data_IF_842421332816
#
_entry.id   IF_842421332816
#
_cell.length_a   1.000
_cell.length_b   1.000
_cell.length_c   1.000
_cell.angle_alpha   90.00
_cell.angle_beta   90.00
_cell.angle_gamma   90.00
#
_symmetry.space_group_name_H-M   'P 1'
#
loop_
_entity.id
_entity.type
_entity.pdbx_description
1 polymer ?
#
# COMPACT_ATOMS: atom_id res chain seq x y z
N UNK A 1 -46.17 18.76 10.03
CA UNK A 1 -45.78 18.11 8.78
C UNK A 1 -44.07 18.06 8.47
N UNK A 2 -43.68 17.18 9.66
CA UNK A 2 -42.16 17.94 10.08
C UNK A 2 -41.16 16.54 8.60
N UNK A 3 -40.54 17.46 7.92
CA UNK A 3 -39.92 16.37 6.79
C UNK A 3 -38.58 15.81 7.54
N UNK A 4 -39.09 14.80 7.33
CA UNK A 4 -37.53 13.60 7.78
C UNK A 4 -36.79 13.44 6.30
N UNK A 5 -35.92 14.61 6.32
CA UNK A 5 -34.63 14.23 5.54
C UNK A 5 -33.43 13.76 6.04
N UNK A 6 -33.03 12.31 5.09
CA UNK A 6 -31.39 11.92 5.64
C UNK A 6 -32.20 10.42 6.59
N UNK A 7 -31.97 9.69 5.44
CA UNK A 7 -31.81 8.27 6.14
C UNK A 7 -31.39 7.48 4.48
N UNK A 8 -30.79 7.90 4.23
CA UNK A 8 -30.12 7.01 2.96
C UNK A 8 -28.26 7.03 3.43
N UNK A 9 -28.38 6.06 4.51
CA UNK A 9 -27.18 5.61 4.88
C UNK A 9 -26.96 4.41 4.24
N UNK A 10 -25.72 4.51 3.44
CA UNK A 10 -25.23 3.45 2.87
C UNK A 10 -25.25 2.11 3.52
N UNK A 11 -26.13 1.09 3.75
CA UNK A 11 -26.17 0.22 4.13
C UNK A 11 -24.52 -0.53 4.19
N UNK A 12 -23.86 -0.40 4.68
CA UNK A 12 -22.34 -0.65 4.58
C UNK A 12 -22.96 -2.58 4.79
N UNK A 13 -22.35 -3.71 3.83
CA UNK A 13 -22.93 -5.32 3.71
C UNK A 13 -22.00 -5.44 5.68
N UNK A 14 -22.65 -6.49 6.09
CA UNK A 14 -21.95 -6.94 7.60
C UNK A 14 -20.04 -7.34 7.46
N UNK A 15 -20.49 -8.15 6.11
CA UNK A 15 -19.02 -8.62 5.73
C UNK A 15 -18.29 -7.72 5.43
N UNK A 16 -18.18 -6.65 4.76
CA UNK A 16 -17.44 -5.17 4.14
C UNK A 16 -17.04 -4.38 5.69
N UNK A 17 -18.49 -3.96 6.79
CA UNK A 17 -17.96 -3.78 8.13
C UNK A 17 -16.50 -4.59 8.81
N UNK A 18 -17.00 -5.89 8.71
CA UNK A 18 -16.04 -6.89 9.03
C UNK A 18 -14.84 -7.02 9.04
N UNK A 19 -14.36 -6.45 7.51
CA UNK A 19 -13.20 -6.51 6.47
C UNK A 19 -12.92 -5.13 6.98
N UNK A 20 -13.84 -4.17 7.01
CA UNK A 20 -12.94 -2.65 7.33
C UNK A 20 -12.25 -2.71 8.89
N UNK A 21 -13.05 -3.42 9.79
CA UNK A 21 -13.01 -3.68 10.91
C UNK A 21 -11.52 -4.19 10.97
N UNK A 22 -11.13 -5.86 10.48
CA UNK A 22 -10.22 -6.40 10.06
C UNK A 22 -8.67 -5.34 9.97
N UNK A 23 -9.37 -4.38 9.15
CA UNK A 23 -7.84 -3.64 8.63
C UNK A 23 -7.82 -2.17 9.25
N UNK A 24 -8.55 -2.07 10.31
CA UNK A 24 -8.36 -0.85 11.29
C UNK A 24 -6.92 -0.87 11.63
N UNK A 25 -6.12 0.08 12.27
CA UNK A 25 -4.94 0.10 12.31
C UNK A 25 -4.53 -0.45 14.13
N UNK A 26 -5.48 0.04 14.71
CA UNK A 26 -6.25 -0.63 16.17
C UNK A 26 -6.50 -2.11 16.68
N UNK A 27 -6.75 -2.69 15.03
CA UNK A 27 -6.97 -4.37 15.37
C UNK A 27 -5.64 -4.68 14.48
N UNK A 28 -4.82 -4.45 13.95
CA UNK A 28 -3.94 -5.28 12.89
C UNK A 28 -2.56 -4.06 12.71
N UNK A 29 -1.99 -3.39 13.82
CA UNK A 29 -1.48 -2.56 13.91
C UNK A 29 0.34 -2.99 13.76
N UNK A 30 0.54 -3.98 13.93
CA UNK A 30 1.46 -5.51 14.11
C UNK A 30 1.52 -5.88 12.84
N UNK A 31 0.48 -5.95 12.55
CA UNK A 31 0.66 -6.53 10.53
C UNK A 31 0.88 -5.22 9.74
N UNK A 32 0.34 -4.28 9.79
CA UNK A 32 0.66 -2.98 9.14
C UNK A 32 2.14 -2.33 9.43
N UNK A 33 2.42 -2.39 10.96
CA UNK A 33 4.37 -2.39 10.99
C UNK A 33 5.10 -2.98 10.13
N UNK A 34 4.48 -4.74 9.82
CA UNK A 34 5.47 -5.47 9.29
C UNK A 34 5.50 -5.46 7.70
N UNK A 35 4.29 -4.62 7.52
CA UNK A 35 3.98 -4.54 5.87
C UNK A 35 5.25 -3.20 5.61
N UNK A 36 5.03 -2.14 6.44
CA UNK A 36 5.62 -1.13 6.16
C UNK A 36 7.62 -2.03 6.16
N UNK A 37 7.85 -2.15 7.08
CA UNK A 37 9.54 -3.03 7.09
C UNK A 37 9.68 -3.84 6.16
N UNK A 38 8.41 -4.86 5.53
CA UNK A 38 8.58 -5.29 4.19
C UNK A 38 8.99 -4.49 2.78
N UNK A 39 7.86 -3.57 3.04
CA UNK A 39 8.64 -2.53 1.85
C UNK A 39 9.58 -1.97 1.85
N UNK A 40 10.04 -1.31 2.92
CA UNK A 40 11.62 -0.62 2.86
C UNK A 40 12.36 -1.82 2.55
N UNK A 41 12.30 -3.35 2.86
CA UNK A 41 13.16 -4.17 2.60
C UNK A 41 13.32 -4.63 0.97
N UNK A 42 12.04 -4.35 0.63
CA UNK A 42 12.01 -4.30 -0.82
C UNK A 42 12.87 -3.59 -1.53
N UNK A 43 12.10 -2.35 -0.92
CA UNK A 43 12.87 -0.89 -1.61
C UNK A 43 14.80 -1.20 -1.12
N UNK A 44 14.94 -1.54 -0.17
CA UNK A 44 16.76 -2.20 -0.22
C UNK A 44 17.07 -2.66 -1.60
N UNK A 45 16.06 -3.80 -1.50
CA UNK A 45 16.40 -5.02 -3.04
C UNK A 45 16.61 -4.28 -4.29
N UNK A 46 15.37 -3.85 -4.48
CA UNK A 46 15.15 -3.35 -5.45
C UNK A 46 15.76 -1.75 -6.09
N UNK A 47 16.57 -1.12 -4.83
CA UNK A 47 18.11 -0.33 -5.41
C UNK A 47 19.04 -1.12 -5.40
N UNK A 48 19.22 -2.26 -5.39
CA UNK A 48 20.69 -2.99 -5.10
C UNK A 48 20.28 -3.61 -6.71
N UNK A 49 19.28 -4.16 -6.67
CA UNK A 49 19.17 -4.59 -8.27
C UNK A 49 19.77 -3.90 -9.69
N UNK A 50 18.55 -2.71 -9.30
CA UNK A 50 18.68 -1.22 -10.02
C UNK A 50 20.58 -0.95 -10.13
N UNK A 51 21.00 -0.44 -9.09
CA UNK A 51 22.41 -0.42 -9.30
C UNK A 51 23.47 -1.83 -10.13
N UNK A 52 22.80 -3.14 -10.10
CA UNK A 52 23.24 -3.84 -10.68
C UNK A 52 22.93 -3.95 -12.42
N UNK A 53 21.87 -3.47 -12.19
CA UNK A 53 21.49 -2.94 -14.07
C UNK A 53 22.31 -1.93 -14.41
N UNK A 54 22.80 -0.95 -13.52
CA UNK A 54 23.62 0.24 -14.27
C UNK A 54 24.79 -0.84 -14.18
N UNK A 55 25.62 -1.24 -13.43
CA UNK A 55 27.06 -1.86 -13.78
C UNK A 55 27.17 -2.82 -14.99
N UNK A 56 25.28 -3.50 -15.32
CA UNK A 56 25.98 -4.32 -16.37
C UNK A 56 25.26 -3.71 -17.51
N UNK A 57 25.01 -2.45 -17.57
CA UNK A 57 24.41 -1.48 -18.86
C UNK A 57 23.71 -2.48 -19.28
N UNK A 58 22.05 -2.85 -18.64
CA UNK A 58 21.19 -3.25 -19.40
C UNK A 58 20.05 -2.04 -19.34
N UNK A 59 19.62 -1.82 -20.60
CA UNK A 59 18.99 -0.79 -20.20
C UNK A 59 17.31 -1.38 -20.24
N UNK A 60 16.95 -2.13 -20.58
CA UNK A 60 15.80 -2.98 -20.12
C UNK A 60 15.40 -2.96 -18.82
N UNK A 61 16.25 -4.47 -18.18
CA UNK A 61 16.15 -3.79 -16.86
C UNK A 61 16.32 -3.19 -15.75
N UNK A 62 17.43 -2.34 -16.50
CA UNK A 62 17.13 -0.49 -15.86
C UNK A 62 15.62 0.21 -15.55
N UNK A 63 15.02 0.03 -16.82
CA UNK A 63 13.63 0.85 -17.28
C UNK A 63 12.74 -0.25 -16.45
N UNK A 64 12.97 -1.42 -16.61
CA UNK A 64 11.94 -2.74 -15.48
C UNK A 64 12.01 -2.07 -14.08
N UNK A 65 13.24 -1.88 -13.55
CA UNK A 65 13.56 -2.01 -12.19
C UNK A 65 13.42 -0.78 -11.46
N UNK A 66 13.85 0.21 -12.62
CA UNK A 66 12.97 1.97 -12.54
C UNK A 66 11.36 2.23 -12.04
N UNK A 67 10.90 1.48 -12.66
CA UNK A 67 9.31 1.25 -12.52
C UNK A 67 9.01 0.49 -11.44
N UNK A 68 9.38 -0.49 -11.06
CA UNK A 68 8.95 -1.14 -9.57
C UNK A 68 9.65 -0.92 -8.61
N UNK A 69 10.62 0.16 -8.53
CA UNK A 69 11.18 0.97 -7.44
C UNK A 69 10.04 2.21 -7.30
N UNK A 70 9.29 3.08 -8.64
CA UNK A 70 8.20 3.96 -8.22
C UNK A 70 7.15 3.50 -7.94
N UNK A 71 6.63 1.73 -8.16
CA UNK A 71 5.43 1.26 -7.68
C UNK A 71 5.32 1.26 -6.05
N UNK A 72 6.88 0.94 -5.97
CA UNK A 72 6.84 0.39 -4.40
C UNK A 72 6.99 1.63 -3.53
N UNK A 73 7.41 2.62 -4.08
CA UNK A 73 7.36 4.01 -3.55
C UNK A 73 6.04 4.79 -3.41
N UNK A 74 5.26 4.83 -4.55
CA UNK A 74 3.79 5.26 -4.05
C UNK A 74 3.15 4.11 -3.63
N UNK A 75 3.00 2.76 -3.53
CA UNK A 75 2.43 1.77 -2.33
C UNK A 75 3.00 1.50 -0.98
N UNK A 76 4.03 1.84 -1.09
CA UNK A 76 4.73 2.56 0.67
C UNK A 76 4.01 3.86 0.86
N UNK A 77 3.83 4.88 -0.13
CA UNK A 77 3.41 6.11 0.76
C UNK A 77 1.58 6.48 0.79
N UNK A 78 1.05 5.25 0.23
CA UNK A 78 -0.09 5.03 0.31
C UNK A 78 -0.58 4.17 1.37
N UNK A 79 -0.07 3.47 1.86
CA UNK A 79 0.22 2.51 2.92
C UNK A 79 0.38 3.42 4.03
N UNK A 80 1.13 4.30 4.18
CA UNK A 80 1.43 4.86 5.70
C UNK A 80 0.46 6.38 5.57
N UNK A 81 0.55 6.79 4.67
CA UNK A 81 -0.79 7.72 4.84
C UNK A 81 -2.00 7.85 5.28
N UNK A 82 -2.64 6.16 4.90
CA UNK A 82 -3.77 5.90 5.21
C UNK A 82 -4.15 4.64 5.81
N UNK A 83 -2.38 3.93 6.53
CA UNK A 83 -2.69 3.37 8.12
C UNK A 83 -1.59 3.80 8.71
#
# INVERSE_FOLDING_TARGET
METKASEAESQVSAATAVLLGALAPGVNGQTWNTLKVAFLMLGLCLTAMLALAFSASDLSLIIHVTFLVLITGILFFLLTRYL
#
